data_IF_120879361029
#
_entry.id   IF_120879361029
#
_cell.length_a   1.000
_cell.length_b   1.000
_cell.length_c   1.000
_cell.angle_alpha   90.00
_cell.angle_beta   90.00
_cell.angle_gamma   90.00
#
_symmetry.space_group_name_H-M   'P 1'
#
loop_
_entity.id
_entity.type
_entity.pdbx_description
1 polymer ?
#
# COMPACT_ATOMS: atom_id res chain seq x y z
N UNK A 1 -47.21 -64.63 -13.62
CA UNK A 1 -46.58 -64.70 -12.34
C UNK A 1 -45.39 -63.73 -12.00
N UNK A 2 -45.65 -63.14 -10.74
CA UNK A 2 -44.45 -61.97 -10.91
C UNK A 2 -42.42 -62.68 -10.73
N UNK A 3 -41.74 -61.72 -10.60
CA UNK A 3 -40.39 -61.26 -10.40
C UNK A 3 -39.70 -62.27 -8.94
N UNK A 4 -38.61 -62.40 -9.39
CA UNK A 4 -37.69 -62.16 -8.76
C UNK A 4 -35.71 -61.89 -9.35
N UNK A 5 -35.61 -60.04 -9.56
CA UNK A 5 -34.93 -59.16 -9.71
C UNK A 5 -34.25 -59.29 -8.26
N UNK A 6 -33.62 -59.55 -7.96
CA UNK A 6 -32.92 -59.05 -6.37
C UNK A 6 -32.35 -58.40 -6.89
N UNK A 7 -33.47 -56.77 -5.96
CA UNK A 7 -32.93 -55.79 -5.56
C UNK A 7 -32.17 -55.90 -4.71
N UNK A 8 -30.69 -54.92 -5.57
CA UNK A 8 -29.56 -54.33 -4.63
C UNK A 8 -30.47 -53.46 -4.03
N UNK A 9 -30.96 -52.97 -2.76
CA UNK A 9 -31.46 -51.63 -2.05
C UNK A 9 -30.82 -50.31 -2.51
N UNK A 10 -31.63 -49.59 -3.18
CA UNK A 10 -31.39 -48.21 -3.72
C UNK A 10 -30.92 -47.22 -2.46
N UNK A 11 -30.90 -47.83 -1.35
CA UNK A 11 -30.41 -47.52 0.34
C UNK A 11 -28.47 -47.28 -0.18
N UNK A 12 -28.22 -48.61 -0.51
CA UNK A 12 -26.86 -48.58 -1.18
C UNK A 12 -26.43 -47.75 -1.82
N UNK A 13 -27.06 -47.29 -2.96
CA UNK A 13 -26.71 -45.91 -4.05
C UNK A 13 -27.02 -45.36 -3.49
N UNK A 14 -27.88 -44.30 -2.43
CA UNK A 14 -27.57 -43.20 -2.35
C UNK A 14 -26.27 -43.09 -1.00
N UNK A 15 -26.33 -44.42 -0.37
CA UNK A 15 -25.19 -43.83 1.06
C UNK A 15 -23.77 -44.33 -0.03
N UNK A 16 -23.65 -44.66 -0.97
CA UNK A 16 -22.14 -44.62 -1.64
C UNK A 16 -21.94 -43.05 -3.05
N UNK A 17 -23.25 -42.63 -3.00
CA UNK A 17 -23.16 -41.13 -3.76
C UNK A 17 -23.28 -40.16 -2.54
N UNK A 18 -23.57 -40.33 -1.57
CA UNK A 18 -23.31 -39.65 -0.20
C UNK A 18 -21.58 -39.58 0.06
N UNK A 19 -20.58 -40.41 -0.32
CA UNK A 19 -19.79 -40.78 -0.14
C UNK A 19 -18.13 -40.39 -0.75
N UNK A 20 -18.93 -39.66 -2.24
CA UNK A 20 -17.79 -39.44 -3.11
C UNK A 20 -17.99 -37.64 -2.87
N UNK A 21 -16.70 -37.84 -1.82
CA UNK A 21 -16.39 -36.24 -1.50
C UNK A 21 -15.90 -35.55 -3.01
N UNK A 22 -16.59 -34.79 -3.65
CA UNK A 22 -15.64 -34.27 -4.99
C UNK A 22 -14.67 -33.63 -4.47
N UNK A 23 -13.29 -34.14 -5.22
CA UNK A 23 -12.18 -33.85 -5.01
C UNK A 23 -11.44 -33.54 -6.40
N UNK A 24 -11.31 -32.25 -6.44
CA UNK A 24 -10.70 -31.05 -7.27
C UNK A 24 -9.38 -31.57 -8.09
N UNK A 25 -9.37 -31.86 -9.09
CA UNK A 25 -8.10 -32.04 -9.56
C UNK A 25 -6.90 -30.86 -9.92
N UNK A 26 -5.50 -31.04 -10.01
CA UNK A 26 -4.62 -30.17 -10.23
C UNK A 26 -5.19 -29.60 -12.14
N UNK A 27 -5.50 -28.33 -12.00
CA UNK A 27 -5.34 -27.34 -12.98
C UNK A 27 -6.32 -28.12 -13.80
N UNK A 28 -6.02 -27.48 -15.26
CA UNK A 28 -7.19 -27.99 -16.25
C UNK A 28 -7.30 -26.76 -17.34
N UNK A 29 -7.77 -27.20 -18.63
CA UNK A 29 -8.26 -26.19 -19.29
C UNK A 29 -10.12 -26.47 -19.66
N UNK A 30 -10.50 -24.95 -19.03
CA UNK A 30 -11.93 -25.05 -18.24
C UNK A 30 -12.67 -24.43 -19.52
N UNK A 31 -13.99 -24.84 -20.04
CA UNK A 31 -14.87 -23.52 -20.91
C UNK A 31 -15.89 -23.95 -20.96
N UNK A 32 -16.87 -22.53 -20.46
CA UNK A 32 -18.22 -22.48 -19.84
C UNK A 32 -18.40 -21.24 -19.84
N UNK A 33 -19.31 -20.71 -19.37
CA UNK A 33 -19.88 -19.37 -19.02
C UNK A 33 -19.92 -19.88 -17.24
N UNK A 34 -19.93 -20.23 -16.74
CA UNK A 34 -19.82 -20.27 -15.38
C UNK A 34 -19.19 -21.76 -14.59
N UNK A 35 -18.36 -22.05 -13.70
CA UNK A 35 -17.71 -22.79 -12.96
C UNK A 35 -17.03 -22.73 -11.79
N UNK A 36 -17.20 -23.91 -11.31
CA UNK A 36 -16.09 -24.10 -9.92
C UNK A 36 -14.85 -24.51 -9.87
N UNK A 37 -13.85 -23.59 -9.25
CA UNK A 37 -12.54 -24.15 -9.49
C UNK A 37 -11.72 -24.06 -8.18
N UNK A 38 -11.01 -25.40 -7.63
CA UNK A 38 -10.65 -25.79 -6.33
C UNK A 38 -9.26 -26.12 -6.56
N UNK A 39 -8.42 -26.00 -4.97
CA UNK A 39 -7.26 -26.47 -5.20
C UNK A 39 -7.21 -28.10 -5.24
N UNK A 40 -6.19 -28.54 -5.51
CA UNK A 40 -6.41 -29.78 -5.71
C UNK A 40 -6.22 -30.85 -4.04
N UNK A 41 -7.26 -31.31 -4.14
CA UNK A 41 -7.77 -32.02 -3.02
C UNK A 41 -8.64 -31.38 -1.62
N UNK A 42 -8.89 -30.08 -2.32
CA UNK A 42 -10.14 -29.61 -1.81
C UNK A 42 -11.66 -30.49 -1.45
N UNK A 43 -12.28 -30.41 -0.21
CA UNK A 43 -11.76 -29.22 0.82
C UNK A 43 -10.65 -29.95 2.04
N UNK A 44 -9.75 -31.30 1.34
CA UNK A 44 -8.70 -31.31 1.83
C UNK A 44 -7.42 -30.71 1.72
N UNK A 45 -6.76 -30.75 2.30
CA UNK A 45 -5.46 -30.27 2.61
C UNK A 45 -4.18 -30.10 1.26
N UNK A 46 -4.68 -28.98 0.62
CA UNK A 46 -3.62 -29.12 -0.60
C UNK A 46 -2.29 -29.98 -0.85
N UNK A 47 -1.81 -30.47 -1.66
CA UNK A 47 -0.41 -31.15 -1.80
C UNK A 47 1.03 -30.09 -1.86
N UNK A 48 1.90 -30.57 -1.00
CA UNK A 48 2.86 -29.46 -1.12
C UNK A 48 3.87 -29.94 -2.60
N UNK A 49 4.78 -29.06 -2.85
CA UNK A 49 5.83 -28.99 -3.92
C UNK A 49 4.67 -29.01 -5.76
N UNK A 50 3.38 -28.59 -5.36
CA UNK A 50 2.68 -28.71 -6.35
C UNK A 50 2.61 -27.33 -7.37
N UNK A 51 2.42 -27.49 -8.50
CA UNK A 51 2.09 -26.32 -9.39
C UNK A 51 0.77 -26.89 -10.39
N UNK A 52 -0.45 -25.86 -9.94
CA UNK A 52 -1.50 -26.17 -10.50
C UNK A 52 -2.04 -24.92 -11.39
N UNK A 53 -2.23 -25.19 -12.63
CA UNK A 53 -2.68 -24.14 -13.61
C UNK A 53 -3.53 -24.60 -14.33
N UNK A 54 -5.00 -23.59 -13.73
CA UNK A 54 -6.74 -23.55 -14.45
C UNK A 54 -6.43 -22.41 -15.62
N UNK A 55 -6.67 -22.89 -16.84
CA UNK A 55 -7.30 -22.21 -18.12
C UNK A 55 -8.48 -21.69 -18.32
N UNK A 56 -9.29 -20.60 -17.62
CA UNK A 56 -10.70 -20.71 -18.04
C UNK A 56 -10.84 -20.01 -19.43
N UNK A 57 -11.63 -20.00 -20.40
CA UNK A 57 -11.82 -19.83 -21.42
C UNK A 57 -13.92 -19.24 -21.23
N UNK A 58 -14.37 -18.27 -21.47
CA UNK A 58 -15.31 -17.98 -21.49
C UNK A 58 -15.95 -17.49 -23.64
N UNK A 59 -17.34 -17.71 -23.53
CA UNK A 59 -17.63 -17.02 -25.04
C UNK A 59 -16.99 -15.95 -25.58
N UNK A 60 -16.59 -15.67 -26.57
CA UNK A 60 -16.02 -14.65 -26.87
C UNK A 60 -17.23 -13.50 -26.97
N UNK A 61 -16.60 -12.24 -26.65
CA UNK A 61 -17.15 -10.95 -26.44
C UNK A 61 -17.15 -10.92 -24.98
N UNK A 62 -16.99 -12.05 -23.84
CA UNK A 62 -17.58 -11.69 -22.54
C UNK A 62 -16.20 -11.55 -21.90
N UNK A 63 -16.22 -11.34 -20.50
CA UNK A 63 -15.51 -10.83 -19.59
C UNK A 63 -15.74 -12.06 -18.46
N UNK A 64 -14.15 -12.67 -17.84
CA UNK A 64 -14.18 -13.48 -17.16
C UNK A 64 -13.75 -12.93 -15.67
N UNK A 65 -15.24 -13.29 -14.79
CA UNK A 65 -14.85 -12.50 -13.17
C UNK A 65 -14.95 -13.81 -12.82
N UNK A 66 -13.51 -13.41 -11.68
CA UNK A 66 -13.61 -14.74 -10.27
C UNK A 66 -13.99 -14.22 -9.09
N UNK A 67 -14.39 -15.19 -8.43
CA UNK A 67 -14.91 -14.73 -7.20
C UNK A 67 -14.10 -15.76 -6.33
N UNK A 68 -13.17 -15.82 -5.37
CA UNK A 68 -12.77 -16.72 -4.32
C UNK A 68 -14.08 -16.55 -3.43
N UNK A 69 -14.61 -17.78 -3.09
CA UNK A 69 -15.44 -18.04 -1.90
C UNK A 69 -14.41 -18.58 -0.49
N UNK A 70 -13.68 -19.20 -0.74
CA UNK A 70 -12.20 -19.65 -0.22
C UNK A 70 -10.95 -19.26 -0.66
N UNK A 71 -10.42 -19.00 0.92
CA UNK A 71 -8.56 -18.51 0.57
C UNK A 71 -8.10 -18.89 1.90
N UNK A 72 -7.12 -20.12 1.61
CA UNK A 72 -6.43 -20.33 2.98
C UNK A 72 -5.49 -21.24 2.99
N UNK A 73 -4.41 -20.49 2.27
CA UNK A 73 -2.89 -20.68 1.98
C UNK A 73 -1.93 -20.22 3.41
N UNK A 74 -0.22 -20.85 3.10
CA UNK A 74 0.83 -20.07 4.16
C UNK A 74 0.58 -18.74 4.12
N UNK A 75 1.00 -18.13 5.18
CA UNK A 75 0.92 -16.30 4.81
C UNK A 75 2.41 -16.62 4.95
N UNK A 76 2.83 -15.67 3.95
CA UNK A 76 3.85 -14.62 3.81
C UNK A 76 3.63 -13.27 2.98
N UNK A 77 4.66 -12.27 3.95
CA UNK A 77 4.34 -11.10 3.56
C UNK A 77 4.69 -10.53 1.95
N UNK A 78 5.55 -12.10 1.46
CA UNK A 78 5.20 -11.54 -0.45
C UNK A 78 4.71 -12.33 -0.48
N UNK A 79 4.15 -13.37 -0.23
CA UNK A 79 3.37 -14.68 -1.02
C UNK A 79 4.75 -15.16 -1.56
N UNK A 80 5.98 -15.44 -0.96
CA UNK A 80 6.88 -16.08 -1.74
C UNK A 80 6.89 -17.86 -1.56
N UNK A 81 6.51 -18.38 -0.43
CA UNK A 81 5.96 -19.99 -0.12
C UNK A 81 4.81 -20.53 -1.14
N UNK A 82 3.77 -20.14 -0.67
CA UNK A 82 2.23 -20.70 -1.20
C UNK A 82 1.54 -19.67 -1.72
N UNK A 83 1.01 -19.66 -2.74
CA UNK A 83 0.24 -18.72 -3.64
C UNK A 83 -0.66 -18.69 -4.26
N UNK A 84 -1.34 -18.23 -5.00
CA UNK A 84 -2.16 -17.61 -5.96
C UNK A 84 -1.95 -16.70 -6.90
N UNK A 85 -1.72 -16.91 -8.16
CA UNK A 85 -1.23 -15.76 -8.84
C UNK A 85 -2.45 -15.85 -9.87
N UNK A 86 -3.65 -14.83 -10.24
CA UNK A 86 -4.66 -14.59 -10.93
C UNK A 86 -3.84 -13.64 -12.25
N UNK A 87 -4.14 -13.97 -13.53
CA UNK A 87 -3.77 -13.26 -15.01
C UNK A 87 -4.88 -13.49 -15.50
N UNK A 88 -4.81 -11.87 -16.14
CA UNK A 88 -5.88 -11.51 -17.10
C UNK A 88 -5.74 -12.38 -18.73
N UNK A 89 -5.77 -13.13 -19.07
CA UNK A 89 -5.71 -13.89 -20.56
C UNK A 89 -4.80 -15.29 -19.91
N UNK A 90 -3.98 -16.04 -20.70
CA UNK A 90 -3.49 -17.27 -21.07
C UNK A 90 -2.01 -17.14 -20.72
N UNK A 91 -1.53 -16.64 -21.89
CA UNK A 91 -0.11 -16.46 -22.24
C UNK A 91 0.06 -15.03 -21.92
N UNK A 92 1.15 -14.70 -21.11
CA UNK A 92 2.11 -12.99 -21.34
C UNK A 92 0.50 -11.88 -20.81
N UNK A 93 -0.45 -12.59 -20.09
CA UNK A 93 -1.49 -12.11 -19.64
C UNK A 93 -0.96 -11.22 -18.30
N UNK A 94 -1.55 -10.23 -17.88
CA UNK A 94 -0.99 -9.07 -16.73
C UNK A 94 -2.19 -9.93 -15.63
N UNK A 95 -0.81 -9.95 -14.39
CA UNK A 95 -1.35 -10.17 -13.39
C UNK A 95 -2.20 -9.61 -12.73
N UNK A 96 -3.26 -9.87 -12.73
CA UNK A 96 -4.09 -9.13 -11.52
C UNK A 96 -4.56 -8.79 -10.01
N UNK A 97 -3.43 -10.53 -9.88
CA UNK A 97 -2.97 -10.17 -8.42
C UNK A 97 -2.34 -11.72 -7.94
N UNK A 98 -1.28 -11.76 -6.40
CA UNK A 98 -0.93 -12.59 -6.09
C UNK A 98 -1.05 -12.74 -5.08
N UNK A 99 -1.82 -13.97 -4.27
CA UNK A 99 -2.41 -14.13 -3.14
C UNK A 99 -2.38 -15.33 -1.86
N UNK A 100 -2.39 -14.62 -0.84
CA UNK A 100 -1.85 -16.15 0.31
C UNK A 100 -2.61 -15.40 1.44
N UNK A 101 -2.25 -16.39 2.60
CA UNK A 101 -2.93 -16.45 3.82
C UNK A 101 -4.35 -16.57 3.62
N UNK A 102 -5.10 -15.83 4.27
CA UNK A 102 -6.49 -16.09 4.20
C UNK A 102 -7.41 -14.69 3.95
N UNK A 103 -6.76 -13.99 3.28
CA UNK A 103 -7.33 -12.66 2.85
C UNK A 103 -7.98 -13.01 1.50
N UNK A 104 -9.54 -12.97 1.77
CA UNK A 104 -10.01 -12.58 0.37
C UNK A 104 -9.97 -11.41 -0.55
N UNK A 105 -9.24 -11.76 -2.03
CA UNK A 105 -9.70 -10.04 -2.36
C UNK A 105 -11.37 -10.26 -2.90
N UNK A 106 -11.47 -9.21 -3.89
CA UNK A 106 -12.74 -8.87 -3.95
C UNK A 106 -13.21 -9.66 -5.43
N UNK A 107 -13.72 -9.32 -6.29
CA UNK A 107 -14.00 -10.03 -7.41
C UNK A 107 -13.22 -9.18 -8.42
N UNK A 108 -12.00 -10.50 -9.01
CA UNK A 108 -11.64 -9.96 -10.06
C UNK A 108 -11.86 -10.39 -11.33
N UNK A 109 -11.44 -9.34 -11.91
CA UNK A 109 -11.94 -9.72 -14.05
C UNK A 109 -11.51 -9.03 -14.77
N UNK A 110 -11.11 -10.28 -15.55
CA UNK A 110 -10.05 -10.43 -16.68
C UNK A 110 -10.61 -9.17 -17.91
N UNK A 111 -9.87 -8.74 -19.05
CA UNK A 111 -9.80 -7.34 -19.87
C UNK A 111 -10.39 -8.30 -21.05
N UNK A 112 -10.26 -9.58 -21.38
CA UNK A 112 -10.71 -10.56 -22.32
C UNK A 112 -11.53 -11.84 -21.92
N UNK A 113 -12.27 -12.73 -22.65
CA UNK A 113 -12.66 -13.77 -22.25
C UNK A 113 -11.78 -14.85 -21.54
N UNK A 114 -10.47 -14.81 -21.40
CA UNK A 114 -9.36 -15.85 -21.15
C UNK A 114 -9.34 -15.18 -19.54
N UNK A 115 -8.56 -16.14 -18.69
CA UNK A 115 -7.84 -15.94 -17.60
C UNK A 115 -7.23 -16.92 -17.10
N UNK A 116 -6.14 -16.97 -16.64
CA UNK A 116 -4.88 -17.79 -15.91
C UNK A 116 -5.17 -18.17 -14.41
N UNK A 117 -5.38 -19.07 -13.65
CA UNK A 117 -5.35 -19.30 -12.40
C UNK A 117 -4.44 -19.76 -12.16
N UNK A 118 -3.12 -19.48 -11.49
CA UNK A 118 -2.09 -20.56 -10.79
C UNK A 118 -1.85 -20.55 -9.65
N UNK A 119 -1.68 -21.91 -8.82
CA UNK A 119 -1.63 -22.15 -7.67
C UNK A 119 -0.14 -22.53 -7.88
N UNK A 120 0.86 -22.26 -6.90
CA UNK A 120 2.07 -23.26 -6.31
C UNK A 120 2.23 -22.98 -4.95
N UNK A 121 2.78 -24.09 -4.46
CA UNK A 121 3.04 -24.94 -3.34
C UNK A 121 4.58 -24.71 -2.69
N UNK A 122 5.06 -24.53 -1.85
CA UNK A 122 6.65 -25.28 -1.59
C UNK A 122 6.41 -26.56 -0.40
N UNK A 123 7.25 -26.87 0.06
CA UNK A 123 7.97 -28.25 0.87
C UNK A 123 7.02 -28.16 1.94
N UNK A 124 6.35 -27.08 2.46
CA UNK A 124 6.42 -27.12 4.44
C UNK A 124 5.20 -26.33 4.74
N UNK A 125 4.04 -26.54 5.64
CA UNK A 125 2.67 -25.62 5.92
C UNK A 125 1.81 -26.38 4.73
N UNK A 126 0.54 -26.26 5.15
CA UNK A 126 -0.47 -26.30 4.31
C UNK A 126 -1.79 -25.88 5.18
N UNK A 127 -3.11 -25.21 4.11
CA UNK A 127 -4.15 -24.93 4.18
C UNK A 127 -4.85 -25.69 3.47
N UNK A 128 -6.11 -25.38 3.62
CA UNK A 128 -7.39 -26.16 2.92
C UNK A 128 -7.39 -25.78 1.31
N UNK A 129 -6.12 -24.39 0.99
CA UNK A 129 -6.42 -23.89 -0.18
C UNK A 129 -7.16 -23.02 -0.51
N UNK A 130 -8.22 -23.37 -1.89
CA UNK A 130 -9.03 -22.35 -2.22
C UNK A 130 -10.30 -23.07 -3.06
N UNK A 131 -11.43 -22.05 -2.77
CA UNK A 131 -12.29 -22.28 -3.70
C UNK A 131 -13.02 -20.88 -4.80
N UNK A 132 -13.17 -20.92 -5.88
CA UNK A 132 -13.23 -19.57 -6.17
C UNK A 132 -14.36 -19.89 -7.24
N UNK A 133 -15.55 -19.64 -7.86
CA UNK A 133 -15.98 -19.28 -8.77
C UNK A 133 -16.10 -18.93 -9.67
N UNK A 134 -16.13 -19.13 -11.09
CA UNK A 134 -15.77 -18.04 -11.94
C UNK A 134 -17.61 -17.69 -13.08
N UNK A 135 -17.48 -17.00 -14.06
CA UNK A 135 -18.71 -16.14 -14.81
C UNK A 135 -18.29 -15.94 -15.50
N UNK A 136 -18.86 -15.93 -17.56
CA UNK A 136 -18.57 -14.84 -18.00
C UNK A 136 -19.85 -14.05 -17.78
N UNK A 137 -19.32 -12.33 -18.14
CA UNK A 137 -19.55 -11.37 -17.95
C UNK A 137 -19.87 -10.69 -19.30
N UNK A 138 -21.20 -9.87 -19.67
CA UNK A 138 -20.75 -8.99 -20.67
C UNK A 138 -19.67 -7.54 -20.14
N UNK A 139 -18.82 -6.76 -21.05
CA UNK A 139 -18.17 -6.00 -20.88
C UNK A 139 -19.55 -4.91 -20.05
N UNK A 140 -19.09 -4.48 -19.07
CA UNK A 140 -19.86 -3.59 -18.48
C UNK A 140 -21.62 -3.84 -18.49
N UNK A 141 -21.69 -5.46 -17.62
CA UNK A 141 -22.65 -5.95 -17.85
C UNK A 141 -24.10 -5.22 -16.55
N UNK A 142 -23.38 -5.39 -15.09
CA UNK A 142 -23.55 -4.22 -14.17
C UNK A 142 -23.85 -3.19 -13.90
N UNK A 143 -23.43 -2.16 -15.31
CA UNK A 143 -22.86 -0.93 -15.08
C UNK A 143 -22.14 -0.39 -14.70
N UNK A 144 -21.09 -1.58 -14.15
CA UNK A 144 -19.80 -1.38 -13.63
C UNK A 144 -18.73 -1.11 -15.04
N UNK A 145 -17.73 -0.19 -14.86
CA UNK A 145 -16.98 -0.14 -15.54
C UNK A 145 -15.93 -1.08 -15.46
N UNK A 146 -15.13 -2.24 -15.99
CA UNK A 146 -14.46 -2.63 -15.20
C UNK A 146 -12.84 -2.10 -14.90
N UNK A 147 -12.42 -1.97 -14.30
CA UNK A 147 -10.81 -1.62 -14.41
C UNK A 147 -9.17 -2.31 -14.91
N UNK A 148 -8.32 -1.77 -14.20
CA UNK A 148 -7.12 -2.19 -14.17
C UNK A 148 -6.63 -2.49 -15.57
N UNK A 149 -5.24 -2.82 -15.87
CA UNK A 149 -5.03 -3.66 -17.02
C UNK A 149 -3.47 -2.69 -17.52
N UNK A 150 -2.62 -2.96 -18.45
CA UNK A 150 -1.65 -2.90 -18.76
C UNK A 150 -1.38 -1.54 -18.98
N UNK A 151 -0.08 -0.37 -18.76
CA UNK A 151 -0.61 0.72 -19.39
C UNK A 151 1.00 1.59 -19.76
N UNK A 152 1.11 1.22 -21.20
CA UNK A 152 2.65 1.24 -21.61
C UNK A 152 2.69 3.07 -22.53
N UNK A 153 1.66 3.60 -22.43
CA UNK A 153 1.63 4.92 -23.39
C UNK A 153 2.87 6.00 -22.14
N UNK A 154 3.39 6.89 -23.17
CA UNK A 154 3.72 8.04 -22.48
C UNK A 154 3.33 8.75 -21.44
N UNK A 155 2.12 8.72 -21.40
CA UNK A 155 1.03 9.59 -20.84
C UNK A 155 -0.99 8.69 -20.64
N UNK A 156 -1.21 9.21 -19.70
CA UNK A 156 -2.77 8.85 -19.28
C UNK A 156 -3.25 8.76 -18.54
N UNK A 157 -4.60 8.08 -18.32
CA UNK A 157 -5.42 8.05 -16.80
C UNK A 157 -5.60 6.94 -16.31
N UNK A 158 -5.68 6.52 -15.24
CA UNK A 158 -6.62 5.32 -14.99
C UNK A 158 -7.21 6.03 -13.22
N UNK A 159 -8.88 5.48 -13.28
CA UNK A 159 -9.80 5.80 -12.67
C UNK A 159 -10.50 4.67 -11.45
N UNK A 160 -11.11 4.92 -10.82
CA UNK A 160 -12.12 3.31 -10.40
C UNK A 160 -13.14 3.59 -11.40
N UNK A 161 -13.98 2.46 -11.03
CA UNK A 161 -15.15 1.68 -11.93
C UNK A 161 -15.84 3.03 -11.49
N UNK A 162 -17.02 3.24 -12.67
CA UNK A 162 -18.39 3.90 -12.35
C UNK A 162 -17.63 5.73 -12.68
N UNK A 163 -16.76 5.66 -12.09
CA UNK A 163 -15.84 7.43 -12.09
C UNK A 163 -16.32 8.29 -13.02
N UNK A 164 -17.03 9.60 -13.46
CA UNK A 164 -17.28 10.24 -12.12
C UNK A 164 -18.92 10.06 -12.01
N UNK A 165 -19.68 9.15 -12.51
CA UNK A 165 -20.94 9.25 -13.11
C UNK A 165 -21.65 8.46 -11.13
N UNK A 166 -21.01 7.29 -10.54
CA UNK A 166 -21.01 6.91 -9.96
C UNK A 166 -19.78 6.32 -8.77
N UNK A 167 -20.34 6.19 -7.22
CA UNK A 167 -19.57 5.73 -6.37
C UNK A 167 -18.96 3.98 -7.39
N UNK A 168 -17.42 3.81 -6.81
CA UNK A 168 -17.06 2.53 -7.05
C UNK A 168 -17.75 1.43 -6.34
N UNK A 169 -18.18 0.26 -7.01
CA UNK A 169 -18.72 -0.61 -6.62
C UNK A 169 -18.04 -1.30 -5.23
N UNK A 170 -18.90 -2.12 -4.38
CA UNK A 170 -18.40 -3.09 -3.28
C UNK A 170 -17.31 -4.57 -3.60
N UNK A 171 -16.29 -4.48 -3.07
CA UNK A 171 -16.02 -5.92 -3.29
C UNK A 171 -15.78 -5.85 -4.71
N UNK A 172 -14.76 -4.83 -5.14
CA UNK A 172 -13.84 -5.12 -6.19
C UNK A 172 -12.33 -4.62 -5.82
N UNK A 173 -11.47 -5.32 -6.77
CA UNK A 173 -10.22 -5.46 -7.03
C UNK A 173 -9.75 -5.13 -8.45
N UNK A 174 -9.18 -3.74 -8.72
CA UNK A 174 -8.61 -3.07 -9.73
C UNK A 174 -6.96 -3.20 -9.76
N UNK A 175 -6.26 -3.49 -10.88
CA UNK A 175 -5.07 -3.29 -10.90
C UNK A 175 -4.35 -3.12 -12.06
N UNK A 176 -3.82 -2.17 -12.19
CA UNK A 176 -2.96 -1.37 -12.80
C UNK A 176 -1.37 -1.32 -12.77
N UNK A 177 -0.58 -1.89 -14.04
CA UNK A 177 0.65 -2.13 -13.94
C UNK A 177 1.25 -1.16 -15.42
N UNK A 178 1.82 0.03 -14.86
CA UNK A 178 2.52 0.65 -15.38
C UNK A 178 4.12 0.42 -15.94
N UNK A 179 4.72 0.31 -17.16
CA UNK A 179 5.62 0.55 -17.60
C UNK A 179 5.98 1.16 -18.91
N UNK A 180 7.27 1.81 -18.20
CA UNK A 180 7.58 2.98 -18.78
C UNK A 180 9.04 1.92 -19.86
N UNK A 181 9.59 2.24 -20.83
CA UNK A 181 11.24 2.52 -20.92
C UNK A 181 12.15 2.28 -20.36
N UNK A 182 12.94 1.28 -19.92
CA UNK A 182 13.99 1.04 -18.61
C UNK A 182 14.85 2.77 -18.60
N UNK A 183 15.04 3.79 -18.93
CA UNK A 183 16.12 4.99 -18.81
C UNK A 183 14.25 6.16 -18.61
N UNK A 184 13.14 5.84 -18.34
CA UNK A 184 12.27 6.18 -17.75
C UNK A 184 11.59 5.75 -16.28
N UNK A 185 11.19 7.07 -15.08
CA UNK A 185 10.63 6.88 -14.56
C UNK A 185 9.24 7.44 -14.60
N UNK A 186 8.47 6.83 -13.56
CA UNK A 186 6.66 7.20 -13.83
C UNK A 186 6.17 8.42 -12.52
N UNK A 187 5.50 8.98 -13.12
CA UNK A 187 5.33 9.82 -11.97
C UNK A 187 3.55 10.13 -12.50
N UNK A 188 2.77 9.45 -11.09
CA UNK A 188 1.31 9.39 -11.05
C UNK A 188 1.31 10.62 -9.81
N UNK A 189 -0.35 11.19 -10.55
CA UNK A 189 -0.87 12.26 -9.55
C UNK A 189 -2.16 12.23 -10.02
N UNK A 190 -2.74 12.05 -8.64
CA UNK A 190 -4.34 12.00 -7.94
C UNK A 190 -5.09 13.39 -8.27
N UNK A 191 -6.25 12.91 -8.78
CA UNK A 191 -6.55 14.57 -9.25
C UNK A 191 -7.67 14.62 -8.10
N UNK A 192 -8.58 14.16 -8.35
CA UNK A 192 -9.57 13.29 -7.01
C UNK A 192 -9.46 12.25 -6.60
N UNK A 193 -9.90 12.24 -5.30
CA UNK A 193 -9.30 10.94 -4.73
C UNK A 193 -10.63 10.80 -3.60
N UNK A 194 -11.20 10.43 -3.10
CA UNK A 194 -12.14 9.66 -2.02
C UNK A 194 -12.88 8.47 -2.01
N UNK A 195 -12.19 8.21 -1.17
CA UNK A 195 -12.32 6.22 -0.91
C UNK A 195 -12.36 6.28 0.53
N UNK A 196 -12.93 5.48 1.00
CA UNK A 196 -13.52 5.12 2.61
C UNK A 196 -12.66 5.34 3.77
N UNK A 197 -12.85 5.92 4.53
CA UNK A 197 -11.53 6.69 5.33
C UNK A 197 -12.03 5.56 6.48
N UNK A 198 -10.58 5.23 6.76
CA UNK A 198 -10.09 4.25 8.05
C UNK A 198 -8.58 4.91 8.70
N UNK A 199 -8.55 4.87 9.71
CA UNK A 199 -6.77 5.31 10.43
C UNK A 199 -6.22 5.07 9.71
N UNK A 200 -6.25 3.20 9.02
CA UNK A 200 -5.11 2.66 9.06
C UNK A 200 -5.34 2.06 7.75
N UNK A 201 -6.34 2.78 6.69
CA UNK A 201 -6.81 2.30 5.91
C UNK A 201 -7.15 0.69 5.18
N UNK A 202 -7.81 -0.05 6.75
CA UNK A 202 -7.82 -1.52 6.45
C UNK A 202 -8.93 -1.90 5.42
N UNK A 203 -9.68 -1.25 5.12
CA UNK A 203 -11.29 -1.60 4.31
C UNK A 203 -10.66 -1.13 2.94
N UNK A 204 -11.15 -0.43 2.83
CA UNK A 204 -10.55 0.17 1.33
C UNK A 204 -9.53 1.10 0.89
N UNK A 205 -8.56 0.99 0.05
CA UNK A 205 -7.48 2.07 -0.45
C UNK A 205 -6.97 1.42 -1.53
N UNK A 206 -6.14 2.33 -1.81
CA UNK A 206 -5.15 2.19 -3.37
C UNK A 206 -3.62 2.32 -2.74
N UNK A 207 -3.08 1.28 -2.98
CA UNK A 207 -1.53 0.97 -2.55
C UNK A 207 -1.09 0.79 -3.83
N UNK A 208 0.39 1.42 -3.82
CA UNK A 208 1.06 1.66 -4.97
C UNK A 208 2.36 0.85 -4.54
N UNK A 209 3.27 0.14 -5.77
CA UNK A 209 4.21 -0.18 -5.33
C UNK A 209 5.44 0.06 -6.47
N UNK A 210 6.57 0.34 -6.04
CA UNK A 210 7.56 0.04 -6.77
C UNK A 210 7.80 -1.47 -7.59
N UNK A 211 7.88 -1.49 -8.90
CA UNK A 211 8.32 -2.71 -9.46
C UNK A 211 6.51 -3.12 -10.37
N UNK A 212 6.34 -4.29 -10.53
CA UNK A 212 5.92 -5.03 -11.30
C UNK A 212 5.01 -5.63 -10.49
N UNK A 213 4.94 -5.62 -9.75
CA UNK A 213 4.03 -6.64 -8.50
C UNK A 213 3.63 -5.99 -6.66
N UNK A 214 3.18 -6.98 -6.75
CA UNK A 214 2.51 -6.34 -5.07
C UNK A 214 3.90 -6.77 -4.17
N UNK A 215 4.50 -6.45 -3.70
CA UNK A 215 5.82 -6.18 -3.08
C UNK A 215 5.63 -5.65 -1.48
N UNK A 216 5.36 -5.96 -0.23
CA UNK A 216 5.25 -4.92 0.72
C UNK A 216 6.59 -4.14 1.08
N UNK A 217 7.67 -4.77 0.95
CA UNK A 217 8.80 -4.33 0.83
C UNK A 217 9.16 -2.88 -0.22
N UNK A 218 7.67 -3.21 -1.29
CA UNK A 218 8.82 -1.88 -1.97
C UNK A 218 7.04 -1.33 -2.15
N UNK A 219 6.14 -1.04 -1.16
CA UNK A 219 5.22 -0.10 -1.47
C UNK A 219 5.38 0.90 -1.15
N UNK A 220 5.07 2.34 -1.79
CA UNK A 220 5.52 3.57 -1.74
C UNK A 220 4.56 3.93 -0.40
N UNK A 221 3.22 3.34 -0.87
CA UNK A 221 2.53 3.86 0.04
C UNK A 221 0.98 3.15 -0.03
N UNK A 222 -0.46 3.32 0.70
CA UNK A 222 -1.17 2.56 1.20
C UNK A 222 -2.19 3.91 1.68
N UNK A 223 -3.25 4.39 0.62
CA UNK A 223 -3.77 5.83 0.75
C UNK A 223 -5.44 5.22 0.28
N UNK A 224 -5.99 6.07 2.03
CA UNK A 224 -7.55 5.94 1.66
C UNK A 224 -8.07 7.29 2.48
N UNK A 225 -9.54 7.48 2.36
CA UNK A 225 -10.03 8.98 2.54
C UNK A 225 -10.31 9.78 1.44
N UNK A 226 -10.78 11.27 1.56
CA UNK A 226 -10.87 12.51 0.70
C UNK A 226 -9.83 13.21 0.37
N UNK A 227 -8.81 12.76 0.93
CA UNK A 227 -7.84 13.89 0.19
C UNK A 227 -6.59 13.13 -0.28
N UNK A 228 -6.63 13.92 -1.92
CA UNK A 228 -5.47 13.04 -2.72
C UNK A 228 -4.09 13.16 -2.21
N UNK A 229 -3.58 11.70 -2.51
CA UNK A 229 -2.17 12.00 -1.78
C UNK A 229 -0.97 12.92 -2.89
N UNK A 230 0.06 12.53 -2.02
CA UNK A 230 1.12 13.46 -2.93
C UNK A 230 1.74 13.15 -4.16
N UNK A 231 1.76 13.44 -5.26
CA UNK A 231 2.61 13.13 -6.26
C UNK A 231 3.78 11.84 -6.07
N UNK A 232 3.42 10.65 -6.90
CA UNK A 232 4.26 9.34 -6.58
C UNK A 232 5.41 9.23 -7.52
N UNK A 233 6.60 8.91 -7.28
CA UNK A 233 7.53 8.60 -8.24
C UNK A 233 8.40 7.08 -8.03
N UNK A 234 8.16 7.08 -9.32
CA UNK A 234 8.80 5.24 -9.39
C UNK A 234 10.45 5.51 -9.03
N UNK A 235 11.06 4.52 -8.58
CA UNK A 235 11.99 4.47 -8.95
C UNK A 235 12.89 3.70 -10.24
N UNK A 236 12.12 2.75 -10.73
CA UNK A 236 12.43 2.38 -11.92
C UNK A 236 11.14 2.66 -13.13
N UNK A 237 11.50 1.76 -13.97
CA UNK A 237 10.51 1.96 -15.04
C UNK A 237 9.00 1.07 -15.22
N UNK A 238 9.05 0.54 -13.93
CA UNK A 238 7.58 -0.31 -13.71
C UNK A 238 6.99 0.31 -12.42
N UNK A 239 5.69 0.39 -12.12
CA UNK A 239 5.16 1.16 -11.14
C UNK A 239 3.43 -0.18 -11.43
N UNK A 240 3.39 -0.61 -9.91
CA UNK A 240 1.73 -1.15 -9.55
C UNK A 240 1.58 -0.61 -8.78
N UNK A 241 -0.26 -0.55 -9.25
CA UNK A 241 -0.80 0.20 -8.07
C UNK A 241 -2.54 -1.03 -8.04
N UNK A 242 -2.54 -1.08 -6.94
CA UNK A 242 -4.02 -1.88 -6.59
C UNK A 242 -4.75 -0.80 -5.75
N UNK A 243 -6.19 -1.28 -6.43
CA UNK A 243 -7.37 -0.46 -5.22
C UNK A 243 -7.87 -1.78 -4.87
N UNK A 244 -8.52 -1.38 -3.47
CA UNK A 244 -9.50 -2.89 -3.24
C UNK A 244 -10.54 -1.90 -2.22
N UNK A 245 -11.60 -2.78 -2.85
CA UNK A 245 -12.63 -2.30 -2.04
C UNK A 245 -13.50 -3.48 -1.39
N UNK A 246 -13.72 -3.33 0.03
CA UNK A 246 -14.65 -4.39 1.02
C UNK A 246 -16.02 -4.23 0.37
N UNK A 247 -16.90 -5.60 0.95
CA UNK A 247 -18.15 -5.34 0.77
C UNK A 247 -19.07 -4.38 1.56
N UNK A 248 -18.94 -3.46 1.75
CA UNK A 248 -19.62 -2.20 2.47
C UNK A 248 -19.20 -0.83 1.94
N UNK A 249 -19.78 0.32 2.21
CA UNK A 249 -19.44 1.72 2.48
C UNK A 249 -18.20 1.75 1.08
N UNK A 250 -19.13 2.53 -0.04
CA UNK A 250 -18.74 3.02 -1.13
C UNK A 250 -18.25 4.67 -1.07
N UNK A 251 -17.45 4.88 -1.85
CA UNK A 251 -17.15 6.57 -2.12
C UNK A 251 -16.76 6.97 -3.59
N UNK A 252 -17.15 8.28 -3.75
CA UNK A 252 -16.84 9.02 -5.32
C UNK A 252 -15.83 8.12 -6.40
N UNK A 253 -14.65 7.48 -5.64
CA UNK A 253 -13.19 7.08 -6.03
C UNK A 253 -12.60 7.81 -6.19
N UNK A 254 -11.73 7.72 -7.45
CA UNK A 254 -10.76 8.48 -7.92
C UNK A 254 -10.35 8.60 -9.59
N UNK A 255 -10.02 9.58 -9.99
CA UNK A 255 -8.97 9.78 -10.98
C UNK A 255 -7.43 10.01 -10.85
N UNK A 256 -7.13 9.43 -11.62
CA UNK A 256 -5.23 9.28 -11.84
C UNK A 256 -4.51 9.70 -12.63
N UNK A 257 -4.22 10.52 -12.95
CA UNK A 257 -3.07 11.21 -14.43
C UNK A 257 -1.08 10.42 -13.97
N UNK A 258 -1.20 9.78 -14.91
CA UNK A 258 0.65 9.03 -15.11
C UNK A 258 1.06 9.70 -16.43
N UNK A 259 2.37 9.79 -16.01
CA UNK A 259 3.34 10.55 -17.50
C UNK A 259 4.59 9.94 -17.04
N UNK A 260 5.31 9.47 -18.29
CA UNK A 260 6.93 9.17 -18.30
C UNK A 260 8.05 10.38 -18.18
N UNK A 261 8.47 10.50 -17.34
CA UNK A 261 9.99 11.15 -16.87
C UNK A 261 11.36 10.44 -17.31
N UNK A 262 12.08 11.33 -18.30
CA UNK A 262 12.91 10.81 -18.18
C UNK A 262 14.03 10.46 -16.79
N UNK A 263 14.92 9.93 -16.43
CA UNK A 263 15.79 9.69 -15.48
C UNK A 263 16.46 10.69 -15.33
N UNK A 264 16.78 11.91 -14.56
CA UNK A 264 18.04 12.57 -14.25
C UNK A 264 18.66 12.05 -13.45
N UNK A 265 20.11 11.83 -14.48
CA UNK A 265 21.00 11.08 -14.07
C UNK A 265 21.86 12.33 -13.64
N UNK A 266 22.05 12.39 -11.95
CA UNK A 266 23.41 13.78 -11.55
C UNK A 266 24.28 13.53 -12.33
N UNK A 267 24.55 14.17 -13.50
CA UNK A 267 25.54 14.59 -14.03
C UNK A 267 26.98 15.33 -13.39
N UNK A 268 27.83 14.36 -12.87
CA UNK A 268 29.37 15.18 -12.18
C UNK A 268 29.63 15.78 -13.13
N UNK A 269 29.41 16.86 -13.29
CA UNK A 269 30.09 18.12 -14.12
C UNK A 269 30.49 18.93 -13.23
N UNK A 270 31.74 18.76 -12.82
CA UNK A 270 32.64 19.85 -12.21
C UNK A 270 32.47 21.21 -12.52
N UNK A 271 31.89 21.94 -11.84
CA UNK A 271 31.70 23.61 -12.23
C UNK A 271 33.00 24.03 -12.38
N UNK A 272 33.17 24.84 -13.40
CA UNK A 272 33.96 26.16 -13.68
C UNK A 272 34.22 27.06 -12.16
N UNK A 273 35.45 27.33 -11.44
CA UNK A 273 35.13 28.28 -10.94
C UNK A 273 34.76 29.94 -12.09
N UNK A 274 33.67 30.26 -11.55
CA UNK A 274 33.96 31.63 -12.10
C UNK A 274 33.66 32.73 -10.87
N UNK A 275 34.00 33.85 -10.61
CA UNK A 275 33.99 34.91 -9.39
C UNK A 275 33.19 35.56 -9.41
N UNK A 276 32.16 35.76 -8.68
CA UNK A 276 31.22 37.08 -9.05
C UNK A 276 31.14 37.58 -7.68
N UNK A 277 30.72 39.31 -7.45
CA UNK A 277 30.83 39.74 -6.30
C UNK A 277 29.51 39.76 -5.33
N UNK A 278 29.56 40.36 -3.97
CA UNK A 278 29.11 39.86 -3.36
C UNK A 278 27.39 40.64 -3.30
N UNK A 279 26.43 39.55 -3.44
CA UNK A 279 24.58 40.32 -3.02
C UNK A 279 24.59 40.00 -1.38
N UNK A 280 24.58 40.71 -0.51
CA UNK A 280 24.42 40.11 0.71
C UNK A 280 22.71 39.27 0.46
N UNK A 281 22.88 38.46 0.73
CA UNK A 281 21.37 37.58 1.33
C UNK A 281 21.55 36.64 2.35
N UNK A 282 21.08 37.44 3.98
CA UNK A 282 21.26 36.70 4.79
C UNK A 282 21.11 35.26 4.86
N UNK A 283 22.26 34.53 4.68
CA UNK A 283 22.03 33.13 5.08
C UNK A 283 21.83 32.80 6.54
N UNK A 284 20.97 32.10 6.28
CA UNK A 284 20.32 31.14 8.40
C UNK A 284 21.75 30.85 8.52
N UNK A 285 22.09 31.32 9.98
CA UNK A 285 23.63 30.39 10.54
C UNK A 285 23.27 29.20 11.01
N UNK A 286 23.51 28.11 10.48
CA UNK A 286 23.24 26.85 11.00
C UNK A 286 23.35 26.86 12.54
N UNK A 287 21.86 26.64 13.11
CA UNK A 287 21.88 26.46 14.30
C UNK A 287 22.87 25.80 15.43
N UNK A 288 23.70 25.81 16.08
CA UNK A 288 24.87 25.01 16.79
C UNK A 288 24.47 25.28 18.02
N UNK A 289 25.31 24.16 18.91
CA UNK A 289 25.10 24.30 20.76
C UNK A 289 26.13 25.85 20.77
N UNK A 290 25.60 26.39 21.49
CA UNK A 290 26.88 27.93 22.16
C UNK A 290 26.23 28.50 23.47
N UNK A 291 27.37 28.45 24.39
CA UNK A 291 26.95 28.90 25.71
C UNK A 291 25.80 29.77 25.98
N UNK A 292 26.67 30.69 24.68
CA UNK A 292 25.18 31.81 24.73
C UNK A 292 23.84 31.59 24.51
N UNK A 293 23.77 30.98 23.41
CA UNK A 293 22.15 30.04 23.22
C UNK A 293 21.34 29.81 24.57
N UNK A 294 22.32 28.69 24.97
CA UNK A 294 22.11 28.22 26.35
C UNK A 294 22.13 28.57 27.69
N UNK A 295 22.70 30.06 28.08
CA UNK A 295 22.55 31.13 28.73
C UNK A 295 20.93 31.93 28.74
N UNK A 296 20.35 31.54 27.42
CA UNK A 296 18.67 31.98 27.88
C UNK A 296 17.47 31.14 28.76
N UNK A 297 16.99 32.01 29.01
CA UNK A 297 15.68 31.50 30.01
C UNK A 297 14.95 30.71 29.24
N UNK A 298 14.36 29.84 29.35
CA UNK A 298 13.63 28.59 28.62
C UNK A 298 12.05 29.13 28.86
N UNK A 299 11.58 29.77 28.31
CA UNK A 299 9.99 30.60 28.48
C UNK A 299 9.28 30.28 27.07
N UNK A 300 8.67 29.39 27.57
CA UNK A 300 7.24 28.67 26.37
C UNK A 300 6.89 29.94 26.27
N UNK A 301 6.64 31.03 25.16
CA UNK A 301 5.90 32.33 24.89
C UNK A 301 5.36 31.30 23.44
N UNK A 302 4.15 31.99 23.43
CA UNK A 302 3.33 31.49 22.02
C UNK A 302 2.65 30.52 22.18
N UNK A 303 1.67 30.19 20.75
CA UNK A 303 0.60 28.99 20.98
C UNK A 303 1.24 27.84 20.14
N UNK A 304 0.68 26.55 20.20
CA UNK A 304 1.16 25.37 19.48
C UNK A 304 1.17 25.55 17.67
N UNK A 305 0.00 26.58 17.56
CA UNK A 305 -0.11 26.92 15.80
C UNK A 305 1.10 27.88 15.67
N UNK A 306 0.94 29.17 16.34
CA UNK A 306 2.50 29.54 16.37
C UNK A 306 3.89 28.84 16.41
N UNK A 307 4.41 28.21 17.07
CA UNK A 307 5.36 27.27 16.86
C UNK A 307 5.03 26.23 15.81
N UNK A 308 3.75 25.54 15.29
CA UNK A 308 3.78 25.10 14.14
C UNK A 308 4.42 25.54 12.58
N UNK A 309 3.46 26.89 12.73
CA UNK A 309 4.12 27.93 11.99
C UNK A 309 5.53 28.32 11.66
N UNK A 310 6.06 28.56 12.85
CA UNK A 310 7.58 28.66 12.90
C UNK A 310 8.41 27.33 12.78
N UNK A 311 7.92 26.38 12.72
CA UNK A 311 8.87 25.27 12.71
C UNK A 311 8.57 24.58 11.22
N UNK A 312 10.04 24.11 11.22
CA UNK A 312 9.84 23.63 9.46
C UNK A 312 9.45 22.42 9.58
N UNK A 313 9.53 21.43 10.73
CA UNK A 313 9.25 19.85 10.85
C UNK A 313 8.05 19.84 12.25
N UNK A 314 7.52 18.89 12.55
CA UNK A 314 6.26 18.85 13.27
C UNK A 314 6.01 17.33 12.99
N UNK A 315 6.63 16.50 14.44
CA UNK A 315 6.25 15.02 14.58
C UNK A 315 5.94 15.02 16.06
N UNK A 316 4.90 13.46 16.08
CA UNK A 316 4.82 13.01 17.48
C UNK A 316 5.55 11.69 17.73
N UNK A 317 6.03 11.32 18.37
CA UNK A 317 6.53 9.86 18.19
C UNK A 317 7.35 10.09 19.97
N UNK A 318 7.21 8.60 20.53
CA UNK A 318 8.12 7.99 21.56
C UNK A 318 9.82 8.21 21.71
N UNK A 319 10.36 8.99 22.95
CA UNK A 319 11.77 8.54 22.91
C UNK A 319 11.82 7.40 23.02
N UNK A 320 12.65 6.86 22.09
CA UNK A 320 13.50 5.56 22.44
C UNK A 320 14.62 5.88 23.03
N UNK A 321 15.44 6.41 22.46
CA UNK A 321 17.39 6.66 23.21
C UNK A 321 17.15 7.86 23.33
N UNK A 322 17.92 8.44 24.07
CA UNK A 322 18.37 10.14 24.85
C UNK A 322 19.74 10.03 25.16
N UNK A 323 21.03 10.49 24.78
CA UNK A 323 22.02 10.20 24.80
C UNK A 323 22.51 12.20 24.96
N UNK A 324 23.06 12.42 25.48
CA UNK A 324 23.80 13.45 26.50
C UNK A 324 25.60 13.85 25.93
N UNK A 325 25.69 14.40 25.02
CA UNK A 325 27.14 14.95 24.40
C UNK A 325 27.43 16.15 24.17
N UNK A 326 28.46 16.83 24.94
CA UNK A 326 28.74 17.84 24.34
C UNK A 326 27.88 19.23 24.50
N UNK A 327 27.49 19.14 25.54
CA UNK A 327 25.92 20.06 26.13
C UNK A 327 24.63 20.31 25.67
N UNK A 328 24.87 18.71 24.15
CA UNK A 328 23.45 18.96 23.54
C UNK A 328 22.88 17.50 23.91
N UNK A 329 21.56 17.44 24.01
CA UNK A 329 20.84 15.69 23.63
C UNK A 329 20.89 15.55 22.28
N UNK A 330 20.77 13.96 22.41
CA UNK A 330 20.57 13.32 20.85
C UNK A 330 20.07 12.32 21.27
N UNK A 331 18.66 12.41 20.34
CA UNK A 331 17.35 11.43 20.65
C UNK A 331 17.09 11.00 19.68
N UNK A 332 16.55 9.52 19.75
CA UNK A 332 16.13 8.90 18.63
C UNK A 332 14.77 8.80 18.73
N UNK A 333 13.65 9.35 18.18
CA UNK A 333 12.05 9.00 18.10
C UNK A 333 11.69 7.93 17.56
N UNK A 334 10.87 7.30 17.90
CA UNK A 334 10.26 6.05 17.34
C UNK A 334 8.75 7.29 16.76
N UNK A 335 8.69 7.47 15.60
CA UNK A 335 7.33 8.22 14.67
C UNK A 335 6.40 7.73 15.38
N UNK A 336 5.03 8.33 16.01
CA UNK A 336 3.60 8.12 15.80
C UNK A 336 3.53 8.45 14.57
N UNK A 337 3.15 9.88 14.27
CA UNK A 337 2.64 11.01 13.40
C UNK A 337 3.80 12.10 12.71
N UNK A 338 3.57 12.05 11.56
CA UNK A 338 3.94 13.58 10.84
C UNK A 338 3.37 13.72 10.86
N UNK A 339 3.00 15.93 11.29
CA UNK A 339 2.60 16.29 10.29
C UNK A 339 3.11 17.55 9.71
N UNK A 340 4.41 18.33 9.86
CA UNK A 340 5.25 18.99 8.62
C UNK A 340 6.38 17.87 8.84
N UNK A 341 6.70 17.38 7.59
CA UNK A 341 8.64 16.70 7.00
C UNK A 341 9.36 17.84 7.41
N UNK A 342 9.35 19.07 6.77
CA UNK A 342 10.37 20.08 6.30
C UNK A 342 11.52 19.05 5.48
N UNK A 343 12.72 19.07 5.69
CA UNK A 343 14.19 18.21 5.30
C UNK A 343 14.35 16.90 6.19
N UNK A 344 13.46 16.74 7.38
CA UNK A 344 13.69 16.19 8.50
C UNK A 344 14.05 14.40 7.78
N UNK A 345 15.06 13.92 8.11
CA UNK A 345 15.58 12.56 7.65
C UNK A 345 14.74 11.60 8.39
N UNK A 346 13.66 10.77 8.26
CA UNK A 346 13.25 10.41 8.43
C UNK A 346 13.88 8.32 8.01
N UNK A 347 14.09 7.41 8.78
CA UNK A 347 14.71 6.38 9.28
C UNK A 347 13.64 4.98 9.09
N UNK A 348 13.60 4.52 8.20
CA UNK A 348 12.07 3.45 7.59
C UNK A 348 12.62 1.90 8.36
N UNK A 349 12.53 1.09 9.06
CA UNK A 349 13.06 0.09 9.04
C UNK A 349 11.50 -0.86 9.44
N UNK A 350 10.76 -1.59 8.43
CA UNK A 350 9.60 -2.13 8.47
C UNK A 350 8.80 -1.03 8.14
N UNK A 351 7.75 -1.85 10.07
CA UNK A 351 6.57 -0.96 10.00
C UNK A 351 7.04 0.35 10.86
N UNK A 352 7.66 0.77 11.43
CA UNK A 352 8.73 1.43 12.20
C UNK A 352 9.35 2.29 11.80
N UNK A 353 8.78 3.88 11.59
CA UNK A 353 9.35 4.92 11.30
C UNK A 353 10.16 5.61 12.65
N UNK A 354 11.72 6.28 12.45
CA UNK A 354 12.20 6.47 13.47
C UNK A 354 12.91 8.02 12.94
N UNK A 355 13.44 8.80 13.37
CA UNK A 355 14.55 10.06 13.43
C UNK A 355 15.54 10.08 14.64
N UNK A 356 16.39 10.76 14.24
CA UNK A 356 17.56 11.29 14.83
C UNK A 356 17.29 13.00 15.34
N UNK A 357 16.64 13.15 16.28
CA UNK A 357 16.64 14.70 17.15
C UNK A 357 17.85 15.18 17.62
N UNK A 358 18.78 16.33 17.77
CA UNK A 358 19.06 17.05 18.28
C UNK A 358 18.65 17.74 19.13
N UNK A 359 18.57 18.08 20.20
CA UNK A 359 18.18 19.04 21.37
C UNK A 359 19.30 19.72 21.64
N UNK A 360 19.66 21.09 21.33
CA UNK A 360 20.43 22.10 21.75
C UNK A 360 20.22 22.49 23.35
N UNK A 361 21.11 22.39 24.30
CA UNK A 361 21.00 22.57 25.78
C UNK A 361 20.61 21.56 26.25
N UNK A 362 21.16 20.97 27.08
CA UNK A 362 20.94 19.80 27.62
C UNK A 362 19.61 20.20 28.65
N UNK A 363 19.76 21.22 29.05
CA UNK A 363 18.91 21.87 30.26
C UNK A 363 17.14 22.05 29.82
N UNK A 364 16.76 22.13 28.21
CA UNK A 364 15.52 22.75 28.00
C UNK A 364 15.53 22.46 26.44
N UNK A 365 14.46 21.61 25.69
CA UNK A 365 13.78 20.89 26.89
C UNK A 365 14.03 19.77 27.21
N UNK A 366 13.48 19.39 28.56
CA UNK A 366 13.38 17.98 29.02
C UNK A 366 13.03 16.85 28.47
N UNK A 367 13.23 15.99 27.93
CA UNK A 367 12.31 14.43 27.70
C UNK A 367 13.39 13.34 28.12
N UNK A 368 12.16 12.74 28.69
CA UNK A 368 12.33 11.09 29.22
C UNK A 368 12.25 10.28 27.96
N UNK A 369 13.65 9.19 28.14
CA UNK A 369 12.62 7.86 27.47
C UNK A 369 11.24 7.04 27.91
N UNK A 370 10.76 6.80 27.05
CA UNK A 370 9.92 5.87 27.45
C UNK A 370 8.32 7.05 27.00
N UNK A 371 8.75 8.30 26.81
CA UNK A 371 7.07 8.97 26.85
C UNK A 371 7.35 9.28 25.02
N UNK A 372 5.96 9.75 25.45
CA UNK A 372 5.47 10.38 23.75
C UNK A 372 5.57 11.64 24.36
N UNK A 373 5.86 12.54 22.82
CA UNK A 373 6.08 14.04 22.83
C UNK A 373 5.65 14.70 21.65
N UNK A 374 5.34 15.58 20.86
CA UNK A 374 5.39 16.57 20.51
C UNK A 374 6.70 16.99 20.02
N UNK A 375 7.23 17.11 18.72
CA UNK A 375 8.41 17.86 18.22
C UNK A 375 8.03 18.69 17.70
N UNK A 376 8.32 20.30 17.43
CA UNK A 376 8.40 21.40 16.66
C UNK A 376 9.95 21.78 16.54
N UNK A 377 10.26 21.82 15.19
CA UNK A 377 12.14 22.76 15.35
C UNK A 377 11.94 22.55 13.98
N UNK A 378 13.20 22.89 13.56
CA UNK A 378 14.40 23.37 12.19
C UNK A 378 15.36 21.79 12.03
N UNK A 379 14.46 21.38 10.35
CA UNK A 379 15.67 20.17 10.23
C UNK A 379 16.90 21.16 9.30
N UNK A 380 18.30 21.06 9.42
CA UNK A 380 18.94 21.17 8.60
C UNK A 380 19.17 20.86 7.34
N UNK A 381 20.26 21.15 6.48
CA UNK A 381 20.27 20.63 4.95
C UNK A 381 20.59 19.40 4.70
N UNK A 382 21.54 18.68 5.94
CA UNK A 382 22.09 17.21 6.03
C UNK A 382 20.92 16.54 6.75
N UNK A 383 19.42 17.23 6.52
CA UNK A 383 18.01 16.60 7.51
C UNK A 383 18.38 16.01 8.92
N UNK A 384 18.83 16.77 9.11
CA UNK A 384 18.97 16.55 11.06
C UNK A 384 17.89 17.59 11.39
N UNK A 385 17.12 16.96 12.77
CA UNK A 385 16.57 17.29 13.19
C UNK A 385 17.23 18.35 14.41
N UNK A 386 16.85 20.02 14.48
CA UNK A 386 17.50 20.70 15.81
C UNK A 386 16.59 20.90 16.26
N UNK A 387 16.30 21.12 17.89
CA UNK A 387 15.49 21.72 18.56
C UNK A 387 16.15 22.55 19.39
N UNK A 388 16.02 24.24 19.18
CA UNK A 388 16.92 24.88 20.08
C UNK A 388 15.75 25.23 20.94
N UNK A 389 16.47 25.93 22.35
CA UNK A 389 15.91 26.65 23.33
C UNK A 389 14.43 26.79 23.09
N UNK A 390 14.42 28.03 21.85
CA UNK A 390 12.66 28.37 21.82
C UNK A 390 11.55 27.53 20.98
N UNK A 391 12.37 26.12 20.26
CA UNK A 391 11.48 25.64 19.81
C UNK A 391 10.34 24.79 20.82
N UNK A 392 9.49 24.16 20.12
CA UNK A 392 8.82 23.69 21.02
C UNK A 392 8.64 21.95 21.48
N UNK A 393 8.61 22.00 22.36
CA UNK A 393 8.63 20.32 22.94
C UNK A 393 7.57 20.19 24.06
N UNK A 394 6.37 18.91 23.90
CA UNK A 394 5.51 19.07 25.13
C UNK A 394 5.06 17.67 24.98
N UNK A 395 4.73 17.41 25.98
CA UNK A 395 4.60 15.74 26.51
C UNK A 395 3.25 15.45 25.61
N UNK A 396 3.05 14.31 24.96
CA UNK A 396 1.85 13.81 24.63
C UNK A 396 1.09 12.94 25.31
N UNK A 397 -0.52 13.14 25.45
CA UNK A 397 -1.53 12.70 26.03
C UNK A 397 -2.83 12.66 25.64
N UNK A 398 -3.86 12.31 26.28
CA UNK A 398 -4.74 11.88 25.53
C UNK A 398 -5.77 13.50 25.42
N UNK A 399 -5.27 14.31 26.55
CA UNK A 399 -5.81 15.56 26.57
C UNK A 399 -5.54 16.31 25.26
N UNK A 400 -4.15 16.35 24.68
CA UNK A 400 -3.60 16.90 23.56
C UNK A 400 -4.61 16.62 22.35
N UNK A 401 -4.97 15.84 22.49
CA UNK A 401 -5.61 15.19 21.02
C UNK A 401 -6.36 16.52 20.51
N UNK A 402 -7.01 17.72 21.12
CA UNK A 402 -7.74 18.87 20.56
C UNK A 402 -6.86 20.04 19.65
N UNK A 403 -5.22 19.89 20.29
CA UNK A 403 -4.16 20.90 19.92
C UNK A 403 -4.07 19.83 18.59
N UNK A 404 -4.28 18.98 17.65
CA UNK A 404 -3.81 18.52 16.89
C UNK A 404 -4.84 18.48 15.38
N UNK A 405 -6.09 18.30 16.15
CA UNK A 405 -7.19 18.66 15.12
C UNK A 405 -7.73 20.46 14.86
N UNK A 406 -6.64 21.46 15.57
CA UNK A 406 -6.46 22.94 15.10
C UNK A 406 -5.47 23.00 14.51
N UNK A 407 -4.47 21.94 14.42
CA UNK A 407 -3.23 22.20 13.62
C UNK A 407 -3.59 21.16 11.94
N UNK A 408 -4.17 20.12 11.64
CA UNK A 408 -4.35 19.21 10.73
C UNK A 408 -5.17 20.18 10.06
N UNK A 409 -5.32 21.30 9.47
CA UNK A 409 -6.14 22.31 9.16
C UNK A 409 -5.66 23.36 9.22
N UNK A 410 -4.37 24.39 9.47
CA UNK A 410 -3.81 25.22 9.81
C UNK A 410 -2.80 25.31 8.55
N UNK A 411 -2.94 26.47 7.99
CA UNK A 411 -2.47 27.30 6.81
C UNK A 411 -1.43 28.08 7.63
N UNK A 412 -0.26 28.10 7.40
CA UNK A 412 1.48 28.85 7.67
C UNK A 412 1.97 28.90 6.23
#
# INVERSE_FOLDING_TARGET
MSRNKCCMDAWVYLYFFLLSRQTFTCGGNITGQSGVIGSQGYPGVYPPNSRCVWRVTVPEGKVVVLSFRLLDLESDNLCRYDYVDVYSGHANGQRLGRFCGTFRPGDLVSTNNKMLIQMVSDANTAGSGFLAVYSAANPNERGDQYCGGRLMKRSGTFKTPNWPEKDYPAGVTCSWHIVARKNQIIEVKFEKFDVERDNYCRYDHVAIFNGGEINDAKRIGKYCGDSPPAPVFSEGNQLFIQFLSDLSLTADGFIAHYKFRHKKFPSTTVPPTTTAPPTTTTRPIPLKYSAALCQQKCKRKGTPESHYCSSNFVITGTVIAAVTRGGSMYATISIINVYKEGNLAIQQAGKTMSTKIVILCKKCPYIRRGLNYIFMGQADEEGRGMIAPHHFIMAFNAKNQRVFNMLKNKHC
#
